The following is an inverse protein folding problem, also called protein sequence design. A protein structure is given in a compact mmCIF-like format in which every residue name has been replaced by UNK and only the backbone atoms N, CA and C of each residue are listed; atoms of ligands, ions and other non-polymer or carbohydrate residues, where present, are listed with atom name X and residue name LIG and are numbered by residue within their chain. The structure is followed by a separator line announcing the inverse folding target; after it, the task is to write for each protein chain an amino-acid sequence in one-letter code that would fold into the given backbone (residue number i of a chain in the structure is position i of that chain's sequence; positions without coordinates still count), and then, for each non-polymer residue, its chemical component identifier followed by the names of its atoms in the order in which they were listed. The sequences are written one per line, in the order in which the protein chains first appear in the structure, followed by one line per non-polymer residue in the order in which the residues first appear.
data_IF_317213728931
#
_entry.id   IF_317213728931
#
_cell.length_a   1.000
_cell.length_b   1.000
_cell.length_c   1.000
_cell.angle_alpha   90.00
_cell.angle_beta   90.00
_cell.angle_gamma   90.00
#
_symmetry.space_group_name_H-M   'P 1'
#
loop_
_entity.id
_entity.type
_entity.pdbx_description
1 polymer ?
#
# COMPACT_ATOMS: atom_id res chain seq x y z
N UNK A 1 -44.14 1.61 -83.96
CA UNK A 1 -43.56 2.81 -83.33
C UNK A 1 -44.24 2.47 -81.84
N UNK A 2 -43.31 2.80 -80.93
CA UNK A 2 -43.62 3.29 -78.99
C UNK A 2 -42.67 2.55 -78.27
N UNK A 3 -41.44 2.76 -78.18
CA UNK A 3 -40.37 2.11 -77.13
C UNK A 3 -40.57 2.58 -76.01
N UNK A 4 -40.63 2.19 -74.85
CA UNK A 4 -40.63 2.51 -73.35
C UNK A 4 -39.40 2.86 -72.57
N UNK A 5 -38.77 4.02 -72.60
CA UNK A 5 -38.21 4.50 -71.18
C UNK A 5 -37.46 4.24 -70.54
N UNK A 6 -36.23 4.20 -70.16
CA UNK A 6 -35.41 3.98 -68.94
C UNK A 6 -35.93 4.95 -67.83
N UNK A 7 -36.35 3.92 -66.71
CA UNK A 7 -35.62 4.82 -65.48
C UNK A 7 -34.36 4.17 -64.67
N UNK A 8 -34.01 5.91 -65.10
CA UNK A 8 -32.39 5.66 -63.62
C UNK A 8 -32.72 6.00 -62.51
N UNK A 9 -32.73 4.62 -61.33
CA UNK A 9 -32.82 5.15 -59.86
C UNK A 9 -30.84 5.66 -59.33
N UNK A 10 -31.24 6.68 -59.15
CA UNK A 10 -30.20 7.26 -58.57
C UNK A 10 -30.29 7.06 -56.79
N UNK A 11 -29.41 5.76 -56.33
CA UNK A 11 -29.69 5.58 -54.74
C UNK A 11 -28.03 6.49 -54.35
N UNK A 12 -29.27 7.46 -53.50
CA UNK A 12 -28.32 8.28 -52.32
C UNK A 12 -27.70 7.14 -51.37
N UNK A 13 -26.80 6.59 -50.84
CA UNK A 13 -26.26 5.93 -49.67
C UNK A 13 -25.87 7.08 -48.32
N UNK A 14 -26.97 7.13 -46.98
CA UNK A 14 -26.41 7.91 -47.09
C UNK A 14 -25.67 6.91 -45.43
N UNK A 15 -24.90 7.41 -45.20
CA UNK A 15 -23.66 6.39 -44.21
C UNK A 15 -23.98 6.96 -42.47
N UNK A 16 -24.37 5.81 -41.60
CA UNK A 16 -24.83 6.69 -40.61
C UNK A 16 -23.37 6.42 -40.18
N UNK A 17 -22.87 7.32 -39.13
CA UNK A 17 -21.57 8.06 -38.40
C UNK A 17 -21.71 7.34 -36.73
N UNK A 18 -21.32 5.83 -36.73
CA UNK A 18 -21.71 5.59 -34.92
C UNK A 18 -20.55 6.40 -34.45
N UNK A 19 -20.65 7.28 -33.49
CA UNK A 19 -20.66 7.39 -32.84
C UNK A 19 -20.06 6.88 -31.32
N UNK A 20 -18.64 5.96 -31.67
CA UNK A 20 -18.04 5.42 -30.71
C UNK A 20 -17.94 6.27 -29.15
N UNK A 21 -18.90 6.14 -28.29
CA UNK A 21 -18.72 6.43 -27.31
C UNK A 21 -17.40 5.66 -25.91
N UNK A 22 -16.39 6.09 -26.21
CA UNK A 22 -14.89 5.80 -25.79
C UNK A 22 -15.24 6.23 -24.15
N UNK A 23 -15.13 5.29 -23.03
CA UNK A 23 -15.14 5.29 -21.97
C UNK A 23 -13.63 5.56 -21.54
N UNK A 24 -13.26 6.81 -21.68
CA UNK A 24 -11.84 7.14 -20.91
C UNK A 24 -11.47 6.48 -19.78
N UNK A 25 -10.33 5.66 -19.47
CA UNK A 25 -9.90 4.69 -18.73
C UNK A 25 -9.74 6.10 -17.12
N UNK A 26 -10.30 5.36 -16.44
CA UNK A 26 -10.06 6.39 -15.06
C UNK A 26 -8.40 6.29 -14.89
N UNK A 27 -7.66 7.45 -14.56
CA UNK A 27 -6.19 7.12 -14.65
C UNK A 27 -5.79 6.64 -12.99
N UNK A 28 -4.96 5.87 -12.92
CA UNK A 28 -4.69 5.31 -11.65
C UNK A 28 -4.19 6.57 -10.87
N UNK A 29 -4.69 6.74 -9.29
CA UNK A 29 -4.02 7.64 -8.61
C UNK A 29 -2.30 7.26 -8.37
N UNK A 30 -1.26 7.75 -8.67
CA UNK A 30 0.31 7.36 -8.35
C UNK A 30 0.14 7.43 -6.97
N UNK A 31 0.84 6.26 -6.41
CA UNK A 31 1.35 7.18 -5.04
C UNK A 31 2.47 7.83 -4.68
N UNK A 32 2.33 8.70 -3.53
CA UNK A 32 3.41 9.78 -3.36
C UNK A 32 3.77 9.34 -1.41
N UNK A 33 5.40 9.67 -2.11
CA UNK A 33 6.32 9.20 -0.66
C UNK A 33 6.91 10.77 -0.10
N UNK A 34 7.28 11.27 1.28
CA UNK A 34 7.44 12.80 1.50
C UNK A 34 7.86 12.08 2.85
N UNK A 35 8.86 13.11 2.78
CA UNK A 35 9.62 13.12 4.19
C UNK A 35 9.45 14.37 5.34
N UNK A 36 8.84 14.48 5.99
CA UNK A 36 9.49 15.80 7.07
C UNK A 36 10.15 15.47 8.01
N UNK A 37 11.04 15.82 8.34
CA UNK A 37 11.97 15.45 9.39
C UNK A 37 11.89 16.86 10.81
N UNK A 38 10.95 17.77 10.99
CA UNK A 38 10.61 18.45 11.64
C UNK A 38 9.81 17.48 13.20
N UNK A 39 9.41 16.24 12.60
CA UNK A 39 7.80 15.90 12.64
C UNK A 39 8.51 14.30 12.82
N UNK A 40 9.59 14.02 12.15
CA UNK A 40 10.36 12.22 11.78
C UNK A 40 9.58 11.66 11.18
N UNK A 41 8.25 12.27 10.09
CA UNK A 41 7.16 11.25 9.83
C UNK A 41 7.14 11.23 8.06
N UNK A 42 7.16 10.21 7.92
CA UNK A 42 6.57 9.86 6.34
C UNK A 42 5.28 9.81 5.98
N UNK A 43 4.74 10.81 4.91
CA UNK A 43 3.97 10.81 4.30
C UNK A 43 3.64 10.30 3.62
N UNK A 44 2.23 8.87 3.34
CA UNK A 44 2.44 8.17 1.95
C UNK A 44 1.26 8.73 1.68
N UNK A 45 0.41 8.57 0.45
CA UNK A 45 -0.49 8.63 -0.19
C UNK A 45 -0.30 7.18 -1.15
N UNK A 46 -1.19 6.29 -0.91
CA UNK A 46 -1.30 5.28 -0.99
C UNK A 46 -2.16 5.37 -2.96
N UNK A 47 -2.31 4.51 -3.84
CA UNK A 47 -2.34 4.81 -5.43
C UNK A 47 -3.30 3.81 -5.43
N UNK A 48 -4.81 4.11 -6.08
CA UNK A 48 -5.28 3.35 -6.63
C UNK A 48 -5.49 1.86 -7.17
N UNK A 49 -4.12 1.60 -7.14
CA UNK A 49 -3.24 0.30 -7.22
C UNK A 49 -2.84 -0.35 -6.13
N UNK A 50 -1.16 -1.06 -6.22
CA UNK A 50 -0.37 -1.19 -5.30
C UNK A 50 0.71 -0.52 -4.72
N UNK A 51 0.71 -0.25 -3.53
CA UNK A 51 1.80 0.64 -3.06
C UNK A 51 2.69 0.04 -2.44
N UNK A 52 3.82 -0.42 -2.68
CA UNK A 52 4.85 -1.20 -1.43
C UNK A 52 5.33 -0.54 -0.59
N UNK A 53 6.09 -0.54 0.64
CA UNK A 53 6.58 0.18 1.44
C UNK A 53 7.98 -0.85 1.79
N UNK A 54 8.71 -0.47 2.12
CA UNK A 54 10.15 -1.63 2.18
C UNK A 54 10.98 -0.94 2.55
N UNK A 55 12.19 -1.46 2.97
CA UNK A 55 13.71 -0.77 3.19
C UNK A 55 14.92 -1.27 2.17
N UNK A 56 15.08 -0.49 1.79
CA UNK A 56 16.86 -0.63 0.87
C UNK A 56 17.75 0.48 1.25
N UNK A 57 18.99 -0.25 1.54
CA UNK A 57 20.05 -0.11 2.19
C UNK A 57 19.66 1.34 2.91
N UNK A 58 18.61 1.14 4.07
CA UNK A 58 18.77 1.92 5.21
C UNK A 58 17.67 2.84 5.36
N UNK A 59 17.28 3.03 3.91
CA UNK A 59 16.25 4.26 3.07
C UNK A 59 14.92 3.98 3.61
N UNK A 60 13.75 4.23 3.68
CA UNK A 60 12.53 4.22 3.64
C UNK A 60 11.78 4.35 2.17
N UNK A 61 11.47 3.32 1.52
CA UNK A 61 11.09 3.45 -0.05
C UNK A 61 10.11 3.12 0.01
N UNK A 62 9.21 4.01 -1.10
CA UNK A 62 7.93 3.75 -1.88
C UNK A 62 8.34 2.77 -3.08
N UNK A 63 7.68 1.93 -3.43
CA UNK A 63 7.72 1.31 -5.16
C UNK A 63 9.03 1.40 -5.88
N UNK A 64 10.13 1.47 -4.62
CA UNK A 64 11.87 0.74 -4.85
C UNK A 64 12.29 2.40 -5.26
N UNK A 65 11.31 3.53 -4.58
CA UNK A 65 11.85 4.85 -4.68
C UNK A 65 12.44 5.88 -3.46
N UNK A 66 12.89 6.50 -2.65
CA UNK A 66 12.90 6.48 -1.46
C UNK A 66 12.37 7.73 -1.45
N UNK A 67 11.63 7.81 -0.22
CA UNK A 67 10.55 8.61 0.36
C UNK A 67 11.11 9.79 0.89
N UNK A 68 12.01 10.58 -0.19
CA UNK A 68 12.67 11.79 0.24
C UNK A 68 14.04 11.56 0.93
N UNK A 69 14.48 12.05 2.29
CA UNK A 69 15.79 11.57 2.96
C UNK A 69 15.26 10.55 4.41
N UNK A 70 14.29 9.85 3.70
CA UNK A 70 13.77 9.00 5.10
C UNK A 70 14.60 7.96 5.52
N UNK A 71 15.09 7.54 6.66
CA UNK A 71 15.98 6.47 6.94
C UNK A 71 15.38 5.71 7.92
N UNK A 72 15.65 4.72 8.16
CA UNK A 72 15.05 3.74 8.92
C UNK A 72 15.83 4.12 10.45
N UNK A 73 16.66 5.46 10.99
CA UNK A 73 17.30 6.35 11.63
C UNK A 73 16.55 7.51 12.29
N UNK A 74 15.75 7.90 11.07
CA UNK A 74 15.30 9.17 11.17
C UNK A 74 14.05 9.57 10.84
N UNK A 75 13.20 8.58 10.49
CA UNK A 75 11.34 8.09 10.41
C UNK A 75 11.17 7.81 11.63
N UNK A 76 9.99 8.32 12.47
CA UNK A 76 9.50 7.70 13.43
C UNK A 76 8.25 7.55 13.36
N UNK A 77 7.33 7.61 12.30
CA UNK A 77 6.58 7.55 11.81
C UNK A 77 6.07 7.05 10.41
N UNK A 78 5.54 6.37 10.00
CA UNK A 78 4.84 6.18 8.73
C UNK A 78 3.12 6.73 8.74
N UNK A 79 2.71 7.72 7.97
CA UNK A 79 1.30 8.11 7.70
C UNK A 79 0.71 7.96 6.57
N UNK A 80 0.37 6.68 6.25
CA UNK A 80 -0.06 6.38 5.01
C UNK A 80 -1.57 6.24 5.13
N UNK A 81 -2.35 7.33 4.12
CA UNK A 81 -3.53 7.34 3.53
C UNK A 81 -3.73 6.95 2.49
N UNK A 82 -5.34 6.65 2.11
CA UNK A 82 -5.70 5.93 0.94
C UNK A 82 -7.34 5.98 0.86
N UNK A 83 -8.12 5.97 -0.23
CA UNK A 83 -9.01 6.09 -0.13
C UNK A 83 -9.54 5.08 -0.74
N UNK A 84 -8.87 3.74 -0.61
CA UNK A 84 -8.82 2.49 -1.88
C UNK A 84 -7.31 1.61 -1.69
N UNK A 85 -7.21 0.56 -2.71
CA UNK A 85 -6.05 0.01 -3.07
C UNK A 85 -5.44 -0.92 -2.31
N UNK A 86 -4.09 -1.07 -2.40
CA UNK A 86 -3.59 -2.54 -1.74
C UNK A 86 -2.02 -1.23 -0.95
N UNK A 87 -2.28 -1.20 0.19
CA UNK A 87 -0.44 -0.95 1.00
C UNK A 87 -0.22 -2.12 1.42
N UNK A 88 1.21 -2.46 0.95
CA UNK A 88 1.81 -3.67 1.47
C UNK A 88 3.29 -2.90 2.50
N UNK A 89 3.26 -3.61 3.45
CA UNK A 89 4.33 -3.57 4.18
C UNK A 89 5.41 -4.68 4.02
N UNK A 90 7.02 -4.36 3.24
CA UNK A 90 7.49 -5.67 3.15
C UNK A 90 8.76 -5.40 4.02
N UNK A 91 8.79 -6.25 4.50
CA UNK A 91 9.87 -6.59 5.32
C UNK A 91 11.54 -7.31 4.98
N UNK A 92 11.06 -8.02 3.13
CA UNK A 92 12.46 -8.20 2.85
C UNK A 92 13.71 -7.49 2.49
N UNK A 93 13.38 -6.52 2.83
CA UNK A 93 14.66 -5.79 3.03
C UNK A 93 14.86 -5.30 4.34
N UNK A 94 14.49 -5.94 5.40
CA UNK A 94 14.94 -5.53 6.69
C UNK A 94 13.58 -4.69 7.52
N UNK A 95 13.64 -4.79 8.59
CA UNK A 95 12.56 -3.79 9.71
C UNK A 95 12.72 -2.68 9.32
N UNK A 96 11.64 -2.07 9.74
CA UNK A 96 11.12 -0.80 9.85
C UNK A 96 12.10 -0.06 11.42
N UNK A 97 12.87 -0.54 11.71
CA UNK A 97 13.40 -0.23 12.81
C UNK A 97 15.39 0.48 12.48
N UNK A 98 15.75 0.94 13.29
CA UNK A 98 15.40 1.39 15.00
C UNK A 98 14.55 2.50 15.20
N UNK A 99 13.78 2.82 14.05
CA UNK A 99 12.89 4.59 14.53
C UNK A 99 14.17 5.48 14.92
N UNK A 100 13.58 7.01 14.93
CA UNK A 100 14.32 7.92 15.32
C UNK A 100 14.06 7.73 17.20
N UNK A 101 12.72 7.99 17.56
CA UNK A 101 12.57 8.25 18.95
C UNK A 101 12.64 6.55 19.61
N UNK A 102 13.67 6.64 20.63
CA UNK A 102 13.63 5.69 21.97
C UNK A 102 12.25 5.80 22.03
N UNK A 103 11.82 3.95 22.67
CA UNK A 103 10.64 3.91 23.27
C UNK A 103 11.08 3.46 24.56
N UNK A 104 10.17 3.34 25.55
CA UNK A 104 10.24 3.13 27.02
C UNK A 104 10.99 1.60 27.26
N UNK A 105 10.90 0.85 26.44
CA UNK A 105 11.60 -0.53 26.06
C UNK A 105 12.61 -0.49 26.00
N UNK A 106 13.37 0.25 25.40
CA UNK A 106 14.89 0.13 24.42
C UNK A 106 14.63 0.17 23.31
N UNK A 107 13.71 -0.52 22.51
CA UNK A 107 13.41 -1.18 21.29
C UNK A 107 13.07 0.07 20.63
N UNK A 108 12.89 0.01 19.43
CA UNK A 108 12.43 1.17 18.84
C UNK A 108 11.97 0.87 17.18
N UNK A 109 11.22 1.32 16.99
CA UNK A 109 10.57 1.05 15.61
C UNK A 109 9.87 2.09 14.81
N UNK A 110 9.33 2.07 13.62
CA UNK A 110 8.60 2.99 13.19
C UNK A 110 6.99 2.58 12.76
N UNK A 111 6.46 3.88 13.99
CA UNK A 111 5.07 3.00 13.82
C UNK A 111 4.07 3.61 12.20
N UNK A 112 3.40 2.44 11.91
CA UNK A 112 2.51 2.64 10.99
C UNK A 112 1.11 2.77 11.17
N UNK A 113 0.95 4.14 11.04
CA UNK A 113 -0.45 4.86 11.11
C UNK A 113 -1.41 5.30 9.90
N UNK A 114 -2.87 5.70 9.96
CA UNK A 114 -3.59 6.16 9.07
C UNK A 114 -4.82 5.17 8.75
N UNK A 115 -5.44 5.69 7.54
CA UNK A 115 -6.18 4.54 6.88
C UNK A 115 -6.42 4.35 5.53
N UNK A 116 -6.86 3.57 5.20
CA UNK A 116 -7.02 2.74 3.84
C UNK A 116 -8.43 2.96 3.08
N UNK A 117 -8.90 3.64 3.63
CA UNK A 117 -10.72 3.84 3.08
C UNK A 117 -11.28 2.72 2.09
N UNK A 118 -11.33 1.64 3.24
CA UNK A 118 -11.43 0.81 2.30
C UNK A 118 -10.85 -0.85 1.59
N UNK A 119 -9.27 -0.01 2.04
CA UNK A 119 -8.39 -0.65 0.85
C UNK A 119 -8.08 -2.20 1.75
N UNK A 120 -6.74 -2.65 1.37
CA UNK A 120 -6.16 -3.97 1.77
C UNK A 120 -4.98 -3.60 2.20
N UNK A 121 -4.36 -3.89 3.46
CA UNK A 121 -3.33 -4.09 4.25
C UNK A 121 -3.02 -5.51 4.21
N UNK A 122 -1.28 -5.34 3.12
CA UNK A 122 -1.00 -6.87 3.07
C UNK A 122 0.86 -6.49 3.74
N UNK A 123 0.82 -7.70 4.58
CA UNK A 123 2.50 -7.41 4.80
C UNK A 123 3.19 -9.05 4.52
N UNK A 124 4.16 -8.51 4.08
CA UNK A 124 5.30 -9.59 3.81
C UNK A 124 6.79 -9.54 4.51
N UNK A 125 6.76 -10.94 5.03
CA UNK A 125 7.47 -11.27 5.71
C UNK A 125 8.64 -11.05 4.97
N UNK A 126 9.90 -10.89 5.85
CA UNK A 126 11.27 -11.47 5.64
C UNK A 126 11.87 -12.63 4.91
N UNK A 127 12.71 -13.05 4.14
CA UNK A 127 13.12 -14.07 4.05
C UNK A 127 14.40 -15.21 5.11
N UNK A 128 13.57 -14.77 6.25
CA UNK A 128 14.26 -15.05 7.63
C UNK A 128 12.87 -15.61 8.45
N UNK A 129 13.13 -15.77 9.53
CA UNK A 129 12.04 -15.94 10.62
C UNK A 129 11.57 -14.77 11.30
N UNK A 130 10.05 -14.83 11.11
CA UNK A 130 9.40 -13.54 11.67
C UNK A 130 8.30 -13.78 12.48
N UNK A 131 8.35 -13.18 13.58
CA UNK A 131 6.91 -13.07 14.14
C UNK A 131 6.08 -12.01 14.02
N UNK A 132 4.86 -12.37 13.71
CA UNK A 132 3.94 -10.88 13.23
C UNK A 132 2.65 -11.75 14.07
N UNK A 133 2.41 -10.44 14.99
CA UNK A 133 0.81 -10.98 15.66
C UNK A 133 -0.21 -9.56 15.15
N UNK A 134 -1.53 -10.00 15.13
CA UNK A 134 -2.28 -9.34 14.80
C UNK A 134 -3.85 -9.44 15.63
N UNK A 135 -4.53 -8.21 15.97
CA UNK A 135 -5.62 -8.20 16.57
C UNK A 135 -6.20 -7.27 16.22
N UNK A 136 -7.36 -6.67 17.48
CA UNK A 136 -8.52 -5.49 17.65
C UNK A 136 -7.58 -4.33 17.13
N UNK A 137 -6.22 -4.10 18.20
CA UNK A 137 -5.49 -2.87 18.18
C UNK A 137 -4.70 -2.36 17.49
N UNK A 138 -3.96 -3.84 16.65
CA UNK A 138 -3.19 -3.23 15.18
C UNK A 138 -2.58 -4.65 14.60
N UNK A 139 -1.38 -4.66 14.94
CA UNK A 139 -0.07 -5.55 13.93
C UNK A 139 1.07 -5.17 15.02
N UNK A 140 1.33 -6.42 15.63
CA UNK A 140 2.91 -6.19 15.76
C UNK A 140 3.79 -7.04 14.61
N UNK A 141 4.58 -6.91 14.23
CA UNK A 141 5.77 -6.96 12.96
C UNK A 141 6.74 -7.72 13.70
N UNK A 142 6.90 -7.79 14.98
CA UNK A 142 8.28 -8.56 15.70
C UNK A 142 8.09 -8.77 16.76
N UNK A 143 6.98 -9.89 17.40
CA UNK A 143 6.06 -9.75 18.08
C UNK A 143 6.63 -11.10 19.68
N UNK A 144 7.84 -11.04 19.39
CA UNK A 144 8.93 -11.76 20.22
C UNK A 144 9.98 -10.39 20.86
N UNK A 145 9.88 -9.15 20.69
CA UNK A 145 10.67 -8.39 21.41
C UNK A 145 9.99 -8.22 23.29
N UNK A 146 10.87 -7.43 23.55
CA UNK A 146 11.05 -7.34 25.17
C UNK A 146 9.76 -6.37 25.49
N UNK A 147 8.80 -5.64 24.56
CA UNK A 147 7.92 -4.82 24.67
C UNK A 147 6.94 -5.25 23.63
N UNK A 148 5.89 -6.08 24.32
CA UNK A 148 4.37 -6.52 23.38
C UNK A 148 4.29 -4.73 22.98
N UNK A 149 4.51 -4.44 21.77
CA UNK A 149 3.66 -2.86 21.53
C UNK A 149 3.43 -2.97 19.95
N UNK A 150 2.32 -2.26 19.51
CA UNK A 150 1.40 -2.36 18.31
C UNK A 150 2.39 -1.42 17.20
N UNK A 151 2.66 -1.64 16.13
CA UNK A 151 3.55 -1.04 15.00
C UNK A 151 2.68 -0.75 14.10
N UNK A 152 1.49 -0.97 13.82
CA UNK A 152 0.83 -1.17 12.60
C UNK A 152 -0.83 -0.77 13.36
N UNK A 153 -1.26 0.69 13.09
CA UNK A 153 -2.69 0.95 13.45
C UNK A 153 -3.45 1.90 12.29
N UNK A 154 -2.86 0.76 11.45
CA UNK A 154 -3.63 1.49 10.31
C UNK A 154 -5.67 1.17 10.29
N UNK A 155 -6.57 2.07 10.21
CA UNK A 155 -7.95 2.12 10.07
C UNK A 155 -8.44 1.74 8.54
N UNK A 156 -9.77 1.44 8.63
CA UNK A 156 -10.12 1.42 7.41
C UNK A 156 -9.97 0.31 6.37
N UNK A 157 -9.11 -0.17 6.88
CA UNK A 157 -9.16 -1.68 6.39
C UNK A 157 -10.08 -2.71 5.90
N UNK A 158 -10.22 -3.28 4.81
CA UNK A 158 -11.50 -4.32 3.91
C UNK A 158 -10.75 -5.40 4.86
N UNK A 159 -9.74 -6.26 4.20
CA UNK A 159 -8.97 -6.86 4.15
C UNK A 159 -7.85 -6.95 4.50
N UNK A 160 -7.58 -7.87 5.41
CA UNK A 160 -5.55 -8.04 5.95
C UNK A 160 -4.82 -9.07 5.04
N UNK A 161 -3.56 -9.09 5.00
CA UNK A 161 -2.76 -10.45 4.20
C UNK A 161 -1.70 -10.47 4.73
N UNK A 162 -1.21 -11.49 5.77
CA UNK A 162 -0.22 -11.62 6.06
C UNK A 162 0.88 -13.00 5.43
N UNK A 163 1.86 -12.92 4.66
CA UNK A 163 2.42 -13.35 4.06
C UNK A 163 3.66 -13.76 4.88
N UNK A 164 3.88 -14.93 5.84
CA UNK A 164 5.07 -14.83 6.70
C UNK A 164 6.48 -15.47 5.65
N UNK A 165 6.95 -15.06 4.31
CA UNK A 165 7.98 -15.15 3.16
C UNK A 165 8.69 -16.53 3.49
N UNK A 166 9.62 -16.88 3.44
CA UNK A 166 10.37 -17.76 3.69
C UNK A 166 11.29 -17.68 5.24
N UNK A 167 10.72 -19.27 6.17
CA UNK A 167 11.46 -19.15 7.32
C UNK A 167 10.62 -19.74 8.36
N UNK A 168 10.87 -19.78 9.62
CA UNK A 168 10.16 -20.47 10.31
C UNK A 168 9.63 -19.56 11.15
N UNK A 169 8.11 -19.27 10.61
CA UNK A 169 7.32 -18.14 10.53
C UNK A 169 6.19 -18.29 12.37
N UNK A 170 6.22 -17.57 12.98
CA UNK A 170 5.10 -17.64 13.74
C UNK A 170 3.85 -16.61 13.42
N UNK A 171 2.72 -16.87 13.14
CA UNK A 171 1.53 -15.62 12.52
C UNK A 171 0.35 -15.75 13.44
N UNK A 172 0.19 -15.20 14.25
CA UNK A 172 -1.04 -15.26 14.81
C UNK A 172 -2.23 -13.88 15.05
N UNK A 173 -2.95 -14.49 15.54
CA UNK A 173 -4.70 -13.72 15.18
C UNK A 173 -5.29 -13.37 16.21
N UNK A 174 -4.49 -14.19 17.33
CA UNK A 174 -5.69 -13.96 18.80
C UNK A 174 -5.56 -12.93 19.83
N UNK A 175 -4.86 -12.02 19.35
CA UNK A 175 -4.79 -10.56 20.11
C UNK A 175 -3.51 -10.51 20.81
N UNK A 176 -2.72 -11.19 21.19
CA UNK A 176 -1.43 -11.20 21.88
C UNK A 176 -0.27 -10.52 21.67
N UNK A 177 0.52 -9.85 22.20
CA UNK A 177 1.59 -9.45 22.26
C UNK A 177 1.48 -7.64 21.79
N UNK A 178 0.58 -7.33 22.28
CA UNK A 178 0.14 -5.84 22.56
C UNK A 178 -1.39 -5.52 21.36
N UNK A 179 -1.58 -6.69 20.56
CA UNK A 179 -2.38 -6.46 19.38
C UNK A 179 -4.13 -6.18 20.08
N UNK A 180 -4.22 -6.78 21.25
CA UNK A 180 -5.63 -6.77 21.55
C UNK A 180 -6.14 -6.82 23.14
#
# INVERSE_FOLDING_TARGET
MHAPTRLRRIASSILPTVALIGLAPTAAQSATCTFDSSTATVSVSVGSGTTTLSVSAGNVVADGSPCGSATVTNADTIDASATGGTLVIDLSGGPFAPGQKAEASGQSEIEFTGTLGSGVLRIDGSPGADTIAAGTDGVNLNAEENADDVDVTITGVASMVVNGGNGNDRLTWDGREGTG
#
